data_IF_264585856313
#
_entry.id   IF_264585856313
#
_cell.length_a   1.000
_cell.length_b   1.000
_cell.length_c   1.000
_cell.angle_alpha   90.00
_cell.angle_beta   90.00
_cell.angle_gamma   90.00
#
_symmetry.space_group_name_H-M   'P 1'
#
loop_
_entity.id
_entity.type
_entity.pdbx_description
1 polymer ?
#
# COMPACT_ATOMS: atom_id res chain seq x y z
N UNK A 1 -20.18 -16.62 -0.97
CA UNK A 1 -20.16 -15.00 -1.37
C UNK A 1 -18.45 -14.83 -1.90
N UNK A 2 -18.66 -13.99 -2.90
CA UNK A 2 -16.89 -14.09 -3.19
C UNK A 2 -16.21 -12.96 -2.82
N UNK A 3 -15.00 -13.23 -2.21
CA UNK A 3 -14.42 -12.37 -1.34
C UNK A 3 -13.13 -11.74 -2.18
N UNK A 4 -12.67 -10.86 -2.68
CA UNK A 4 -11.79 -9.79 -3.22
C UNK A 4 -10.17 -10.57 -1.94
N UNK A 5 -9.11 -11.39 -1.62
CA UNK A 5 -8.50 -11.42 -0.58
C UNK A 5 -7.27 -10.80 -1.34
N UNK A 6 -6.66 -10.73 -2.12
CA UNK A 6 -5.48 -11.00 -2.99
C UNK A 6 -5.61 -9.93 -4.35
N UNK A 7 -4.17 -9.48 -4.60
CA UNK A 7 -4.06 -8.11 -5.78
C UNK A 7 -2.57 -8.28 -5.30
N UNK A 8 -1.98 -8.47 -6.82
CA UNK A 8 -0.95 -8.38 -7.11
C UNK A 8 -0.85 -7.50 -8.28
N UNK A 9 0.14 -6.01 -8.43
CA UNK A 9 -0.30 -5.34 -9.26
C UNK A 9 0.92 -4.55 -9.91
N UNK A 10 1.38 -4.37 -11.07
CA UNK A 10 2.87 -3.06 -11.35
C UNK A 10 2.67 -2.41 -11.57
N UNK A 11 0.90 -1.68 -11.79
CA UNK A 11 0.86 -0.57 -11.99
C UNK A 11 -0.05 0.67 -10.65
N UNK A 12 0.22 0.93 -10.41
CA UNK A 12 -0.83 2.01 -9.37
C UNK A 12 -1.17 3.31 -10.16
N UNK A 13 -2.69 3.26 -9.80
CA UNK A 13 -3.53 4.64 -10.57
C UNK A 13 -4.31 5.34 -9.16
N UNK A 14 -4.85 6.29 -8.99
CA UNK A 14 -6.13 6.48 -8.46
C UNK A 14 -7.26 6.07 -8.57
N UNK A 15 -7.74 5.38 -9.56
CA UNK A 15 -8.79 4.91 -9.32
C UNK A 15 -8.75 3.04 -8.79
N UNK A 16 -7.28 2.73 -9.14
CA UNK A 16 -7.27 1.65 -8.07
C UNK A 16 -7.11 2.00 -6.61
N UNK A 17 -6.92 2.54 -6.42
CA UNK A 17 -6.75 3.02 -4.66
C UNK A 17 -8.39 3.54 -4.29
N UNK A 18 -9.22 3.93 -5.17
CA UNK A 18 -10.87 4.02 -5.10
C UNK A 18 -11.29 2.68 -4.79
N UNK A 19 -10.77 2.17 -5.72
CA UNK A 19 -11.79 0.33 -5.78
C UNK A 19 -10.80 -0.14 -4.77
N UNK A 20 -9.37 -0.28 -3.96
CA UNK A 20 -9.56 -0.54 -2.67
C UNK A 20 -9.50 -0.15 -1.48
N UNK A 21 -10.21 1.06 -1.92
CA UNK A 21 -10.94 1.81 -0.22
C UNK A 21 -12.49 1.87 -0.08
N UNK A 22 -12.83 1.20 -1.43
CA UNK A 22 -14.50 0.84 -1.68
C UNK A 22 -14.99 -0.44 -0.62
N UNK A 23 -13.75 -1.13 -0.02
CA UNK A 23 -14.34 -2.35 0.44
C UNK A 23 -13.33 -2.88 1.48
N UNK A 24 -13.42 -3.68 2.16
CA UNK A 24 -12.11 -4.09 3.10
C UNK A 24 -11.83 -5.66 3.17
N UNK A 25 -11.07 -6.46 3.79
CA UNK A 25 -10.71 -7.58 3.43
C UNK A 25 -9.76 -8.16 3.20
N UNK A 26 -8.91 -7.34 2.48
CA UNK A 26 -7.87 -7.90 1.81
C UNK A 26 -6.98 -8.27 2.50
N UNK A 27 -6.45 -9.29 2.35
CA UNK A 27 -5.36 -9.87 2.96
C UNK A 27 -3.28 -10.32 2.42
N UNK A 28 -4.02 -10.09 0.84
CA UNK A 28 -1.97 -9.75 0.97
C UNK A 28 -2.73 -8.53 -0.44
N UNK A 29 -1.66 -7.70 -0.10
CA UNK A 29 -1.43 -6.75 -1.23
C UNK A 29 0.16 -6.24 -2.04
N UNK A 30 0.58 -6.65 -3.23
CA UNK A 30 1.77 -6.15 -3.50
C UNK A 30 1.49 -5.63 -5.03
N UNK A 31 2.21 -3.91 -4.46
CA UNK A 31 2.51 -3.33 -5.62
C UNK A 31 3.76 -3.37 -5.68
N UNK A 32 4.71 -4.24 -7.39
CA UNK A 32 5.78 -4.32 -7.56
C UNK A 32 6.38 -3.32 -7.84
N UNK A 33 5.83 -1.47 -8.15
CA UNK A 33 6.55 -0.67 -8.96
C UNK A 33 5.96 0.55 -9.42
N UNK A 34 5.52 0.82 -7.12
CA UNK A 34 4.97 1.74 -7.66
C UNK A 34 4.91 3.30 -7.53
N UNK A 35 5.40 3.63 -8.72
CA UNK A 35 6.19 4.66 -9.43
C UNK A 35 5.24 5.51 -10.03
N UNK A 36 4.69 6.60 -9.97
CA UNK A 36 3.68 7.31 -10.71
C UNK A 36 4.31 8.36 -11.65
N UNK A 37 5.21 8.02 -12.40
CA UNK A 37 6.06 8.53 -13.20
C UNK A 37 6.89 9.63 -12.79
N UNK A 38 6.38 10.64 -12.27
CA UNK A 38 7.37 11.75 -11.20
C UNK A 38 7.43 11.63 -10.36
N UNK A 39 7.99 12.31 -9.52
CA UNK A 39 8.46 12.35 -7.95
C UNK A 39 6.85 12.75 -7.57
N UNK A 40 6.29 13.70 -7.62
CA UNK A 40 5.49 14.83 -6.60
C UNK A 40 3.97 13.61 -6.83
N UNK A 41 3.61 12.90 -8.07
CA UNK A 41 2.75 12.06 -8.19
C UNK A 41 2.81 11.24 -7.84
N UNK A 42 4.05 10.31 -7.59
CA UNK A 42 4.55 9.04 -6.63
C UNK A 42 4.37 9.63 -5.48
N UNK A 43 4.42 10.64 -4.81
CA UNK A 43 4.78 11.01 -3.87
C UNK A 43 2.84 11.63 -3.20
N UNK A 44 2.07 11.77 -4.31
CA UNK A 44 0.60 11.90 -3.91
C UNK A 44 0.09 10.74 -3.51
N UNK A 45 0.49 9.74 -4.08
CA UNK A 45 -0.17 8.41 -4.41
C UNK A 45 0.16 7.21 -3.26
N UNK A 46 1.64 7.37 -2.86
CA UNK A 46 2.19 7.00 -1.67
C UNK A 46 1.41 7.61 -0.58
N UNK A 47 1.05 8.71 -0.39
CA UNK A 47 0.22 9.46 0.78
C UNK A 47 -1.25 9.07 0.95
N UNK A 48 -1.66 9.00 -0.22
CA UNK A 48 -2.82 8.65 -0.86
C UNK A 48 -3.20 6.95 0.34
N UNK A 49 -2.12 6.19 -0.43
CA UNK A 49 -2.01 4.85 0.28
C UNK A 49 -2.50 4.44 1.01
N UNK A 50 -0.96 5.27 1.60
CA UNK A 50 -1.21 4.96 3.33
C UNK A 50 -2.32 5.45 4.05
N UNK A 51 -2.24 6.77 3.77
CA UNK A 51 -3.88 7.60 4.75
C UNK A 51 -5.03 6.60 4.57
N UNK A 52 -5.55 6.26 2.97
CA UNK A 52 -6.64 5.75 2.59
C UNK A 52 -6.88 4.08 2.52
N UNK A 53 -6.00 3.64 1.84
CA UNK A 53 -6.05 1.70 1.10
C UNK A 53 -5.37 1.09 2.78
N UNK A 54 -4.23 2.01 2.79
CA UNK A 54 -3.83 1.12 4.15
C UNK A 54 -4.24 0.55 5.23
N UNK A 55 -4.95 2.14 5.92
CA UNK A 55 -5.91 1.80 6.94
C UNK A 55 -6.87 1.37 7.17
N UNK A 56 -8.00 1.22 5.70
CA UNK A 56 -9.02 0.49 5.21
C UNK A 56 -9.15 -1.02 5.64
N UNK A 57 -7.57 -1.09 5.36
CA UNK A 57 -7.22 -3.22 5.24
C UNK A 57 -6.63 -3.27 6.67
N UNK A 58 -6.42 -2.55 7.56
CA UNK A 58 -5.29 -2.52 8.88
C UNK A 58 -5.61 -3.86 9.39
N UNK A 59 -7.00 -4.30 9.59
CA UNK A 59 -7.42 -5.51 10.53
C UNK A 59 -7.59 -7.12 9.41
N UNK A 60 -7.57 -6.80 8.60
CA UNK A 60 -7.30 -7.89 7.51
C UNK A 60 -5.70 -8.18 7.13
N UNK A 61 -5.10 -7.43 6.08
CA UNK A 61 -3.98 -7.32 5.83
C UNK A 61 -2.61 -8.47 6.51
N UNK A 62 -2.45 -9.23 6.04
CA UNK A 62 -1.04 -10.24 6.22
C UNK A 62 -0.14 -9.98 5.40
N UNK A 63 -0.34 -9.61 4.64
CA UNK A 63 1.05 -9.68 3.16
C UNK A 63 1.11 -8.62 2.73
N UNK A 64 2.00 -7.50 2.62
CA UNK A 64 2.12 -6.12 2.61
C UNK A 64 3.37 -6.18 1.41
N UNK A 65 3.58 -5.93 0.43
CA UNK A 65 4.64 -5.74 -0.56
C UNK A 65 4.79 -4.37 -1.60
N UNK A 66 5.12 -3.62 -0.97
CA UNK A 66 5.43 -2.01 -1.65
C UNK A 66 7.02 -2.02 -1.95
N UNK A 67 7.50 -2.61 -2.72
CA UNK A 67 9.35 -2.11 -2.82
C UNK A 67 9.13 -1.10 -3.87
N UNK A 68 9.51 0.11 -3.40
CA UNK A 68 10.03 1.26 -4.20
C UNK A 68 11.10 1.23 -4.55
N UNK A 69 11.16 2.14 -5.60
CA UNK A 69 12.34 2.84 -6.39
C UNK A 69 13.30 3.68 -4.94
N UNK A 70 14.46 4.26 -5.51
CA UNK A 70 15.18 5.11 -4.63
C UNK A 70 14.76 6.63 -4.55
N UNK A 71 14.51 7.08 -3.59
CA UNK A 71 13.74 8.41 -2.56
C UNK A 71 11.91 8.75 -2.47
N UNK A 72 11.67 7.10 -2.66
CA UNK A 72 10.33 6.96 -2.79
C UNK A 72 9.32 7.35 -1.53
N UNK A 73 8.18 7.87 -1.34
CA UNK A 73 7.35 8.13 -0.30
C UNK A 73 6.93 6.46 0.15
N UNK A 74 6.97 5.95 -0.91
CA UNK A 74 6.57 4.26 -0.77
C UNK A 74 7.57 3.43 0.15
N UNK A 75 8.71 4.20 0.36
CA UNK A 75 9.54 3.43 1.53
C UNK A 75 9.44 3.62 2.88
N UNK A 76 9.43 2.46 3.57
CA UNK A 76 9.33 2.91 5.21
C UNK A 76 9.88 3.92 5.56
N UNK A 77 9.28 4.57 6.41
CA UNK A 77 10.04 5.90 7.24
C UNK A 77 9.03 6.28 8.07
N UNK A 78 9.64 7.09 8.75
CA UNK A 78 8.67 8.17 10.33
C UNK A 78 6.94 8.82 9.44
N UNK A 79 6.88 9.15 8.78
CA UNK A 79 5.90 9.50 7.66
C UNK A 79 4.34 8.42 7.49
N UNK A 80 5.68 7.17 7.42
CA UNK A 80 3.89 5.75 7.14
C UNK A 80 4.05 5.05 8.22
N UNK A 81 5.50 4.59 9.49
CA UNK A 81 5.30 4.04 10.42
C UNK A 81 4.24 3.86 11.49
N UNK A 82 3.67 5.35 11.76
CA UNK A 82 2.62 4.64 12.36
C UNK A 82 1.08 3.87 11.77
N UNK A 83 0.97 4.34 10.48
CA UNK A 83 -0.24 3.56 10.34
C UNK A 83 0.33 2.02 9.66
N UNK A 84 1.42 1.95 9.47
CA UNK A 84 2.08 0.34 9.30
C UNK A 84 1.89 -0.22 10.78
N UNK A 85 2.62 0.41 11.79
CA UNK A 85 2.07 -0.18 13.14
C UNK A 85 0.48 -0.76 13.62
N UNK A 86 -0.37 -0.12 12.92
CA UNK A 86 -1.49 -0.46 12.82
C UNK A 86 -2.31 -1.91 12.25
N UNK A 87 -1.36 -2.70 11.60
CA UNK A 87 -1.57 -3.71 10.74
C UNK A 87 -1.07 -4.89 11.82
N UNK A 88 -2.12 -5.09 12.56
CA UNK A 88 -1.65 -5.95 13.88
C UNK A 88 -2.19 -7.14 13.21
N UNK A 89 -2.77 -7.83 12.20
CA UNK A 89 -2.30 -9.20 11.37
C UNK A 89 -1.20 -9.75 10.40
N UNK A 90 -0.41 -8.17 10.21
CA UNK A 90 0.41 -8.29 9.45
C UNK A 90 1.66 -9.56 9.57
N UNK A 91 2.10 -10.31 8.62
CA UNK A 91 3.07 -11.53 8.95
C UNK A 91 4.44 -10.96 8.23
N UNK A 92 4.54 -10.78 7.04
CA UNK A 92 5.27 -10.31 5.79
C UNK A 92 4.88 -8.72 5.59
N UNK A 93 6.19 -8.00 5.57
CA UNK A 93 6.22 -6.75 4.73
C UNK A 93 7.73 -6.75 3.88
N UNK A 94 7.48 -6.38 2.85
CA UNK A 94 8.47 -6.19 1.76
C UNK A 94 8.07 -4.54 1.81
N UNK A 95 9.28 -3.60 2.07
CA UNK A 95 9.35 -2.42 1.55
C UNK A 95 10.61 -2.52 1.41
N UNK A 96 11.28 -1.08 0.69
CA UNK A 96 12.44 -0.29 0.61
C UNK A 96 12.23 0.49 1.36
N UNK A 97 13.89 0.37 2.45
CA UNK A 97 13.93 1.70 3.37
C UNK A 97 14.81 3.33 2.74
N UNK A 98 13.94 4.31 3.15
CA UNK A 98 14.73 5.51 3.45
C UNK A 98 15.43 5.96 4.62
#
# INVERSE_FOLDING_TARGET
QIKLTEITTNVVTPELFDYLSSYSGIQKLSLLHPDGGSRDKSDRLADTFFETVLSRHATSLVELSCPAGHESRFSFGSHNADVISLLHKLKSLGMSIN
#
